data_IF_272517053743
#
_entry.id   IF_272517053743
#
_cell.length_a   1.000
_cell.length_b   1.000
_cell.length_c   1.000
_cell.angle_alpha   90.00
_cell.angle_beta   90.00
_cell.angle_gamma   90.00
#
_symmetry.space_group_name_H-M   'P 1'
#
loop_
_entity.id
_entity.type
_entity.pdbx_description
1 polymer ?
#
# COMPACT_ATOMS: atom_id res chain seq x y z
N UNK A 1 -31.71 -3.29 -13.18
CA UNK A 1 -31.53 -2.76 -11.94
C UNK A 1 -31.35 -3.50 -10.72
N UNK A 2 -30.14 -3.00 -10.77
CA UNK A 2 -28.97 -3.75 -9.60
C UNK A 2 -29.80 -3.44 -8.23
N UNK A 3 -30.18 -4.16 -7.27
CA UNK A 3 -30.45 -3.56 -6.03
C UNK A 3 -29.36 -3.97 -5.08
N UNK A 4 -28.87 -3.25 -5.26
CA UNK A 4 -27.62 -3.83 -4.01
C UNK A 4 -28.45 -2.92 -2.65
N UNK A 5 -27.83 -4.23 -1.91
CA UNK A 5 -28.12 -3.74 -0.24
C UNK A 5 -27.36 -3.17 0.20
N UNK A 6 -27.33 -2.02 0.92
CA UNK A 6 -26.23 -1.03 1.89
C UNK A 6 -26.61 -2.08 3.05
N UNK A 7 -25.11 -2.23 3.39
CA UNK A 7 -25.18 -2.46 4.88
C UNK A 7 -24.51 -1.12 5.74
N UNK A 8 -24.50 -0.88 6.48
CA UNK A 8 -24.05 0.17 7.63
C UNK A 8 -23.32 -1.02 8.70
N UNK A 9 -21.73 -0.85 9.13
CA UNK A 9 -21.52 -1.01 9.78
C UNK A 9 -21.11 0.02 10.94
N UNK A 10 -21.35 0.15 12.13
CA UNK A 10 -21.04 0.84 13.03
C UNK A 10 -20.50 1.17 14.16
N UNK A 11 -19.15 1.63 14.42
CA UNK A 11 -18.09 1.45 15.85
C UNK A 11 -18.84 0.97 16.84
N UNK A 12 -20.17 1.35 17.03
CA UNK A 12 -20.58 1.00 18.15
C UNK A 12 -21.38 -0.23 18.35
N UNK A 13 -21.33 -1.11 17.13
CA UNK A 13 -21.69 -2.34 16.89
C UNK A 13 -21.23 -3.47 17.87
N UNK A 14 -21.89 -4.34 18.63
CA UNK A 14 -21.17 -5.29 18.97
C UNK A 14 -21.02 -6.58 18.00
N UNK A 15 -19.87 -7.10 18.64
CA UNK A 15 -19.82 -8.37 17.39
C UNK A 15 -21.08 -9.02 17.46
N UNK A 16 -21.74 -9.73 17.66
CA UNK A 16 -23.13 -10.20 17.48
C UNK A 16 -23.82 -9.21 16.29
N UNK A 17 -23.77 -8.73 16.59
CA UNK A 17 -24.69 -7.49 15.42
C UNK A 17 -23.89 -6.91 14.08
N UNK A 18 -22.60 -7.39 14.16
CA UNK A 18 -21.67 -6.93 13.15
C UNK A 18 -22.00 -8.57 12.60
N UNK A 19 -21.53 -9.34 13.14
CA UNK A 19 -21.97 -10.71 12.62
C UNK A 19 -23.71 -10.96 12.02
N UNK A 20 -24.69 -10.82 12.29
CA UNK A 20 -26.15 -10.59 12.20
C UNK A 20 -26.10 -9.89 10.78
N UNK A 21 -25.41 -8.50 10.71
CA UNK A 21 -25.09 -7.62 9.33
C UNK A 21 -24.76 -8.21 8.62
N UNK A 22 -23.80 -8.90 8.50
CA UNK A 22 -22.84 -9.49 7.82
C UNK A 22 -23.33 -11.04 6.93
N UNK A 23 -23.73 -11.76 7.96
CA UNK A 23 -24.94 -12.92 7.46
C UNK A 23 -26.09 -12.60 6.99
N UNK A 24 -26.49 -11.47 7.01
CA UNK A 24 -27.86 -11.20 6.20
C UNK A 24 -27.35 -10.38 4.41
N UNK A 25 -26.38 -10.21 4.40
CA UNK A 25 -25.52 -10.33 2.54
C UNK A 25 -24.92 -11.31 1.94
N UNK A 26 -24.75 -12.23 3.01
CA UNK A 26 -24.08 -13.46 2.59
C UNK A 26 -24.93 -14.86 1.76
N UNK A 27 -24.74 -15.46 0.85
CA UNK A 27 -25.29 -16.36 0.53
C UNK A 27 -25.13 -17.81 1.45
N UNK A 28 -25.39 -18.65 1.42
CA UNK A 28 -26.29 -19.49 1.95
C UNK A 28 -24.30 -20.86 1.71
N UNK A 29 -23.41 -20.60 0.64
CA UNK A 29 -22.53 -21.26 0.24
C UNK A 29 -21.12 -20.09 1.27
N UNK A 30 -21.59 -18.64 1.17
CA UNK A 30 -20.69 -17.73 1.57
C UNK A 30 -20.71 -18.42 3.57
N UNK A 31 -22.16 -17.91 3.92
CA UNK A 31 -22.40 -18.40 5.38
C UNK A 31 -21.05 -19.73 5.79
N UNK A 32 -21.21 -20.47 4.98
CA UNK A 32 -20.39 -22.18 5.22
C UNK A 32 -18.94 -21.78 5.14
N UNK A 33 -18.87 -20.94 4.48
CA UNK A 33 -17.22 -20.51 4.24
C UNK A 33 -16.74 -20.17 5.32
N UNK A 34 -17.77 -19.03 5.84
CA UNK A 34 -16.96 -17.80 6.88
C UNK A 34 -17.66 -18.69 8.27
N UNK A 35 -18.76 -19.42 8.45
CA UNK A 35 -18.37 -20.46 9.81
C UNK A 35 -17.12 -21.31 9.98
N UNK A 36 -16.53 -21.64 9.08
CA UNK A 36 -15.51 -22.96 8.89
C UNK A 36 -14.26 -21.92 8.92
N UNK A 37 -14.26 -20.72 8.50
CA UNK A 37 -13.35 -20.16 8.90
C UNK A 37 -12.98 -19.42 9.97
N UNK A 38 -14.26 -19.12 10.66
CA UNK A 38 -14.22 -18.59 12.35
C UNK A 38 -13.23 -19.25 12.98
N UNK A 39 -14.58 -21.24 12.86
CA UNK A 39 -13.46 -22.50 13.56
C UNK A 39 -12.65 -22.75 13.53
N UNK A 40 -11.85 -22.61 12.34
CA UNK A 40 -10.32 -23.06 11.74
C UNK A 40 -9.52 -21.90 12.64
N UNK A 41 -10.12 -20.75 12.71
CA UNK A 41 -9.02 -19.43 13.79
C UNK A 41 -9.40 -19.64 15.05
N UNK A 42 -10.28 -20.30 15.38
CA UNK A 42 -10.57 -20.32 17.06
C UNK A 42 -9.76 -21.52 17.34
N UNK A 43 -9.71 -22.64 16.44
CA UNK A 43 -8.49 -23.85 16.73
C UNK A 43 -7.50 -23.88 16.43
N UNK A 44 -6.60 -22.20 16.42
CA UNK A 44 -5.53 -21.81 16.20
C UNK A 44 -4.86 -22.11 14.66
N UNK A 45 -5.56 -23.27 13.82
CA UNK A 45 -5.26 -23.57 12.19
C UNK A 45 -4.97 -22.49 11.60
N UNK A 46 -5.93 -21.18 11.81
CA UNK A 46 -5.39 -19.86 10.74
C UNK A 46 -3.91 -18.96 11.24
N UNK A 47 -2.83 -18.85 10.51
CA UNK A 47 -2.05 -17.97 10.52
C UNK A 47 -2.63 -16.31 9.88
N UNK A 48 -2.85 -15.85 10.57
CA UNK A 48 -3.37 -14.64 10.43
C UNK A 48 -2.59 -13.59 10.26
N UNK A 49 -2.35 -12.98 9.00
CA UNK A 49 -1.23 -12.00 8.16
C UNK A 49 -1.20 -10.84 9.31
N UNK A 50 -0.63 -10.36 10.20
CA UNK A 50 -0.16 -9.71 11.10
C UNK A 50 -1.45 -8.12 10.84
N UNK A 51 -2.64 -8.02 11.15
CA UNK A 51 -2.86 -6.94 11.26
C UNK A 51 -2.73 -6.63 13.33
N UNK A 52 -2.05 -5.70 13.31
CA UNK A 52 -1.91 -5.69 14.67
C UNK A 52 -2.83 -5.14 15.46
N UNK A 53 -3.61 -6.47 16.17
CA UNK A 53 -4.59 -6.53 17.65
C UNK A 53 -3.67 -5.75 18.50
N UNK A 54 -3.83 -5.08 18.94
CA UNK A 54 -3.66 -3.62 19.94
C UNK A 54 -4.33 -4.42 21.35
N UNK A 55 -3.59 -5.63 22.04
CA UNK A 55 -4.16 -5.84 23.41
C UNK A 55 -2.86 -5.71 24.67
N UNK A 56 -2.91 -4.84 25.32
CA UNK A 56 -1.99 -4.84 26.64
C UNK A 56 -0.63 -4.34 26.45
N UNK A 57 -0.27 -3.28 25.65
CA UNK A 57 1.30 -2.66 26.09
C UNK A 57 2.29 -3.74 25.57
N UNK A 58 2.08 -4.99 25.36
CA UNK A 58 3.58 -5.38 24.48
C UNK A 58 3.72 -5.37 23.15
N UNK A 59 4.29 -4.91 22.48
CA UNK A 59 4.36 -4.84 21.22
C UNK A 59 5.01 -6.29 20.39
N UNK A 60 3.89 -6.60 20.13
CA UNK A 60 4.36 -8.47 19.26
C UNK A 60 5.36 -7.88 18.22
N UNK A 61 6.77 -7.40 18.13
CA UNK A 61 7.10 -7.85 17.36
C UNK A 61 7.23 -9.07 16.47
N UNK A 62 6.65 -9.65 15.18
CA UNK A 62 6.78 -10.98 14.43
C UNK A 62 7.86 -11.47 14.33
N UNK A 63 8.92 -12.11 15.23
CA UNK A 63 9.49 -13.03 14.79
C UNK A 63 9.35 -13.15 12.98
N UNK A 64 10.54 -12.66 11.95
CA UNK A 64 10.84 -13.01 11.04
C UNK A 64 9.25 -13.49 9.91
N UNK A 65 8.59 -13.17 9.59
CA UNK A 65 7.53 -13.92 8.24
C UNK A 65 8.20 -14.74 7.40
N UNK A 66 8.48 -15.51 7.25
CA UNK A 66 8.76 -16.69 6.01
C UNK A 66 8.20 -15.92 5.18
N UNK A 67 7.57 -14.91 4.79
CA UNK A 67 7.08 -14.09 3.60
C UNK A 67 8.14 -13.68 2.84
N UNK A 68 8.21 -13.89 1.34
CA UNK A 68 9.19 -13.60 0.39
C UNK A 68 9.04 -12.06 0.34
N UNK A 69 10.03 -11.41 0.59
CA UNK A 69 10.34 -9.85 0.36
C UNK A 69 10.05 -9.46 -0.85
N UNK A 70 9.10 -8.61 -1.00
CA UNK A 70 9.13 -7.69 -2.26
C UNK A 70 10.00 -6.90 -2.88
N UNK A 71 10.54 -7.62 -3.46
CA UNK A 71 12.42 -6.75 -4.00
C UNK A 71 12.41 -6.76 -5.43
N UNK A 72 12.70 -5.46 -6.00
CA UNK A 72 13.01 -4.67 -7.17
C UNK A 72 14.44 -4.41 -7.27
N UNK A 73 15.36 -5.35 -8.65
CA UNK A 73 16.23 -4.92 -9.06
C UNK A 73 16.30 -4.24 -10.30
N UNK A 74 16.73 -2.95 -10.71
CA UNK A 74 16.80 -2.06 -12.14
C UNK A 74 17.71 -1.68 -12.11
N UNK A 75 18.87 -2.36 -13.23
CA UNK A 75 20.12 -1.80 -12.65
C UNK A 75 21.06 -1.55 -11.38
N UNK A 76 21.56 -0.64 -11.60
CA UNK A 76 21.93 0.47 -10.16
C UNK A 76 21.24 -0.15 -8.62
N UNK A 77 19.68 0.47 -9.49
CA UNK A 77 19.08 0.48 -8.29
C UNK A 77 18.06 -0.38 -7.80
N UNK A 78 17.99 -0.57 -6.15
CA UNK A 78 17.79 -2.16 -5.60
C UNK A 78 16.17 -1.13 -4.73
N UNK A 79 15.00 -2.08 -4.43
CA UNK A 79 14.04 -1.52 -3.54
C UNK A 79 13.46 -2.49 -3.23
N UNK A 80 13.03 -2.48 -1.73
CA UNK A 80 12.42 -3.50 -0.68
C UNK A 80 11.47 -2.74 -0.19
N UNK A 81 10.41 -3.42 -0.40
CA UNK A 81 8.70 -3.04 -0.28
C UNK A 81 8.50 -2.85 1.85
N UNK A 82 9.15 -4.26 2.10
CA UNK A 82 8.59 -4.67 3.51
C UNK A 82 9.65 -3.99 4.43
N UNK A 83 11.07 -3.52 3.85
CA UNK A 83 12.40 -2.97 4.45
C UNK A 83 11.90 -1.40 4.47
N UNK A 84 11.10 -0.62 3.68
CA UNK A 84 11.19 0.53 3.23
C UNK A 84 12.45 0.97 2.89
N UNK A 85 13.16 0.45 2.09
CA UNK A 85 14.45 0.71 1.57
C UNK A 85 14.55 0.76 0.16
N UNK A 86 15.13 1.93 0.17
CA UNK A 86 15.94 2.16 -1.31
C UNK A 86 18.17 2.11 -1.52
N UNK A 87 18.17 1.46 -2.69
CA UNK A 87 19.47 1.68 -2.24
C UNK A 87 20.19 2.14 -4.22
N UNK A 88 20.94 2.67 -4.78
CA UNK A 88 21.99 2.87 -5.77
C UNK A 88 23.24 2.59 -5.50
N UNK A 89 23.68 2.07 -6.43
CA UNK A 89 25.28 1.23 -6.04
C UNK A 89 25.52 1.18 -4.83
N UNK A 90 24.55 0.65 -4.32
CA UNK A 90 24.54 -0.09 -2.33
C UNK A 90 24.52 1.07 -1.88
N UNK A 91 24.50 2.14 -2.13
CA UNK A 91 24.08 3.40 -1.24
C UNK A 91 22.86 3.36 -1.24
N UNK A 92 22.52 3.49 0.61
CA UNK A 92 21.00 3.77 1.04
C UNK A 92 20.69 5.04 0.69
N UNK A 93 19.95 5.22 -0.18
CA UNK A 93 18.93 6.64 -0.48
C UNK A 93 18.06 6.80 0.87
N UNK A 94 17.66 8.14 1.45
CA UNK A 94 17.15 8.48 2.71
C UNK A 94 15.70 9.20 2.32
N UNK A 95 14.82 8.23 2.35
CA UNK A 95 13.73 9.12 1.75
C UNK A 95 12.36 9.19 3.08
N UNK A 96 11.86 10.15 2.67
CA UNK A 96 10.85 10.56 3.38
C UNK A 96 9.35 9.68 3.10
N UNK A 97 8.29 9.61 4.30
CA UNK A 97 7.71 8.86 4.32
C UNK A 97 6.91 8.81 3.04
N UNK A 98 6.24 10.33 2.47
CA UNK A 98 5.80 10.07 0.96
C UNK A 98 6.50 10.35 -0.61
N UNK A 99 7.94 10.11 -0.27
CA UNK A 99 8.92 10.50 -1.22
C UNK A 99 8.53 8.64 -1.57
N UNK A 100 9.02 7.61 -0.41
CA UNK A 100 8.71 5.99 -0.29
C UNK A 100 7.60 5.42 -1.14
N UNK A 101 6.69 6.05 -0.49
CA UNK A 101 5.19 5.83 -0.74
C UNK A 101 4.74 6.12 -2.49
N UNK A 102 5.31 7.15 -3.14
CA UNK A 102 4.75 7.84 -4.50
C UNK A 102 6.15 6.57 -4.73
N UNK A 103 7.37 6.51 -4.92
CA UNK A 103 8.10 5.48 -5.41
C UNK A 103 7.90 4.21 -5.87
N UNK A 104 6.58 3.63 -4.34
CA UNK A 104 6.87 2.38 -4.31
C UNK A 104 5.38 2.02 -5.42
N UNK A 105 4.50 3.06 -5.52
CA UNK A 105 3.07 2.92 -6.61
C UNK A 105 4.24 3.06 -7.68
N UNK A 106 5.10 3.89 -8.11
CA UNK A 106 5.37 3.73 -9.68
C UNK A 106 6.17 2.24 -10.00
N UNK A 107 7.09 2.08 -8.92
CA UNK A 107 8.00 0.88 -9.22
C UNK A 107 7.58 -0.62 -9.47
N UNK A 108 6.43 -0.66 -8.72
CA UNK A 108 5.60 -1.61 -8.70
C UNK A 108 4.72 -1.84 -9.66
N UNK A 109 4.94 -0.82 -10.32
CA UNK A 109 4.01 -0.90 -11.72
C UNK A 109 4.59 -0.26 -12.56
N UNK A 110 5.63 -1.00 -13.36
CA UNK A 110 6.43 -0.40 -14.34
C UNK A 110 5.48 0.34 -15.63
N UNK A 111 5.99 1.51 -16.80
CA UNK A 111 5.26 1.47 -17.33
C UNK A 111 3.55 2.46 -17.28
N UNK A 112 3.02 2.11 -16.18
CA UNK A 112 1.88 2.98 -15.52
C UNK A 112 2.00 4.12 -15.10
N UNK A 113 1.47 4.82 -15.81
CA UNK A 113 0.86 6.38 -15.70
C UNK A 113 -0.56 6.79 -14.17
N UNK A 114 0.77 7.10 -12.93
CA UNK A 114 -0.12 8.00 -12.00
C UNK A 114 -0.42 9.07 -12.39
N UNK A 115 -1.78 9.72 -12.34
CA UNK A 115 -2.50 10.91 -12.14
C UNK A 115 -2.11 11.20 -11.31
N UNK A 116 -2.18 12.71 -11.02
CA UNK A 116 -1.60 13.57 -9.69
C UNK A 116 -3.29 13.35 -9.17
N UNK A 117 -4.73 12.86 -9.17
CA UNK A 117 -5.11 12.68 -8.47
C UNK A 117 -5.11 11.07 -7.58
N UNK A 118 -4.96 10.31 -8.65
CA UNK A 118 -4.36 9.18 -8.09
C UNK A 118 -3.62 9.28 -6.93
N UNK A 119 -1.98 10.02 -7.18
CA UNK A 119 -1.44 10.08 -6.64
C UNK A 119 -1.38 10.37 -5.34
N UNK A 120 -2.28 11.46 -5.33
CA UNK A 120 -3.26 12.35 -4.06
C UNK A 120 -3.89 11.44 -3.17
N UNK A 121 -4.88 10.88 -3.81
CA UNK A 121 -5.76 9.68 -3.39
C UNK A 121 -5.21 8.25 -2.65
N UNK A 122 -4.07 7.97 -3.24
CA UNK A 122 -3.52 6.55 -2.80
C UNK A 122 -2.10 6.99 -1.55
N UNK A 123 -1.53 8.39 -2.08
CA UNK A 123 -0.71 8.49 -0.74
C UNK A 123 -1.38 9.73 0.10
N UNK A 124 -2.10 10.34 0.21
CA UNK A 124 -2.57 11.07 1.25
C UNK A 124 -3.81 11.26 1.63
N UNK A 125 -4.76 9.99 0.87
CA UNK A 125 -5.85 9.95 1.35
C UNK A 125 -6.71 10.91 1.31
N UNK A 126 -6.64 12.19 0.09
CA UNK A 126 -7.22 13.44 0.40
C UNK A 126 -8.02 13.63 -1.24
N UNK A 127 -9.04 14.33 -0.98
CA UNK A 127 -9.21 15.06 -2.40
C UNK A 127 -8.03 15.86 -3.58
N UNK A 128 -8.03 15.78 -4.50
CA UNK A 128 -7.41 16.75 -5.23
C UNK A 128 -7.62 17.67 -5.02
N UNK A 129 -6.62 18.91 -5.01
CA UNK A 129 -7.44 20.33 -4.83
C UNK A 129 -5.74 21.09 -5.70
N UNK A 130 -6.20 22.16 -6.07
CA UNK A 130 -4.80 22.90 -6.72
C UNK A 130 -3.64 23.20 -5.85
N UNK A 131 -3.55 22.81 -4.90
CA UNK A 131 -2.29 23.22 -3.87
C UNK A 131 -1.52 21.69 -3.90
N UNK A 132 -2.05 20.37 -4.09
CA UNK A 132 -2.04 19.20 -4.13
C UNK A 132 -0.73 18.86 -5.24
N UNK A 133 -1.08 19.33 -6.46
CA UNK A 133 -0.38 19.12 -8.07
C UNK A 133 0.99 19.81 -7.58
N UNK A 134 1.42 21.54 -6.81
CA UNK A 134 2.32 21.36 -6.44
C UNK A 134 2.97 20.50 -5.39
N UNK A 135 2.46 20.19 -4.38
CA UNK A 135 3.21 19.43 -2.96
C UNK A 135 3.73 17.90 -3.89
N UNK A 136 3.11 17.63 -4.69
CA UNK A 136 3.39 16.43 -5.74
C UNK A 136 4.31 16.32 -6.06
N UNK A 137 4.72 17.52 -6.99
CA UNK A 137 5.91 18.00 -8.31
C UNK A 137 7.04 18.22 -7.27
N UNK A 138 7.06 19.09 -5.74
CA UNK A 138 7.88 19.08 -5.03
C UNK A 138 8.31 17.77 -4.44
N UNK A 139 7.61 16.61 -3.64
CA UNK A 139 7.86 15.10 -3.57
C UNK A 139 9.15 14.76 -4.45
N UNK A 140 8.00 14.59 -5.78
CA UNK A 140 8.54 13.71 -7.11
C UNK A 140 9.84 14.63 -7.42
N UNK A 141 10.55 15.59 -7.57
CA UNK A 141 11.70 16.68 -7.84
C UNK A 141 12.69 16.23 -6.93
N UNK A 142 12.22 15.61 -5.11
CA UNK A 142 13.37 15.58 -4.42
C UNK A 142 13.13 14.37 -4.67
N UNK A 143 12.65 13.49 -4.64
CA UNK A 143 12.80 11.72 -4.41
C UNK A 143 14.19 11.55 -6.07
N UNK A 144 13.60 12.43 -7.18
CA UNK A 144 14.76 12.15 -8.43
C UNK A 144 15.83 12.77 -8.23
N UNK A 145 16.04 13.79 -7.55
CA UNK A 145 17.60 14.54 -6.89
C UNK A 145 18.53 13.60 -5.91
N UNK A 146 17.33 13.08 -5.16
CA UNK A 146 17.74 11.69 -4.17
C UNK A 146 18.21 10.49 -4.93
N UNK A 147 17.72 9.74 -5.54
CA UNK A 147 17.69 8.60 -6.89
C UNK A 147 18.88 8.97 -7.70
N UNK A 148 18.93 10.23 -7.95
CA UNK A 148 19.81 10.18 -9.26
C UNK A 148 21.30 10.87 -8.32
N UNK A 149 22.20 9.93 -7.92
CA UNK A 149 23.41 9.77 -7.07
C UNK A 149 23.99 10.20 -8.23
N UNK A 150 24.45 9.90 -9.36
CA UNK A 150 25.18 9.97 -10.49
C UNK A 150 24.71 10.60 -12.32
N UNK A 151 25.34 11.42 -12.70
CA UNK A 151 25.12 12.04 -13.84
C UNK A 151 24.48 10.39 -15.13
N UNK A 152 25.16 9.42 -15.21
CA UNK A 152 25.30 8.32 -16.24
C UNK A 152 24.02 7.47 -15.65
N UNK A 153 23.15 7.94 -14.48
CA UNK A 153 22.36 6.84 -13.81
C UNK A 153 20.47 7.38 -14.99
N UNK A 154 19.92 6.46 -15.00
CA UNK A 154 18.62 6.77 -15.68
C UNK A 154 17.86 7.74 -14.50
N UNK A 155 17.40 8.39 -15.44
CA UNK A 155 15.89 9.02 -14.77
C UNK A 155 14.55 8.01 -15.31
N UNK A 156 14.84 7.54 -13.37
CA UNK A 156 13.71 6.39 -13.32
C UNK A 156 12.10 6.62 -13.13
N UNK A 157 11.85 7.91 -13.16
CA UNK A 157 10.75 8.90 -12.72
C UNK A 157 10.54 9.72 -14.21
N UNK A 158 9.71 9.64 -15.18
CA UNK A 158 8.84 9.73 -15.87
C UNK A 158 8.14 10.81 -16.06
N UNK A 159 8.30 12.03 -16.53
CA UNK A 159 6.97 13.14 -16.23
C UNK A 159 5.90 12.27 -17.80
N UNK A 160 4.73 12.76 -17.45
CA UNK A 160 3.60 12.66 -18.41
C UNK A 160 3.10 13.57 -18.23
N UNK A 161 3.33 14.84 -19.15
CA UNK A 161 3.25 16.31 -19.31
C UNK A 161 1.86 16.22 -18.76
N UNK A 162 1.20 17.42 -18.23
CA UNK A 162 -0.53 17.65 -17.90
C UNK A 162 -0.81 16.43 -17.11
N UNK A 163 -0.26 15.35 -17.25
CA UNK A 163 -1.05 14.09 -16.55
C UNK A 163 -0.45 13.82 -14.88
N UNK A 164 0.61 13.39 -15.07
CA UNK A 164 1.14 12.76 -13.62
C UNK A 164 2.93 11.89 -14.07
N UNK A 165 3.20 10.52 -13.40
CA UNK A 165 4.24 10.68 -13.11
C UNK A 165 4.31 8.79 -13.83
N UNK A 166 5.23 8.59 -14.04
CA UNK A 166 5.45 6.68 -14.70
C UNK A 166 6.58 6.75 -13.97
N UNK A 167 6.94 5.16 -13.45
CA UNK A 167 8.31 4.46 -13.69
C UNK A 167 8.74 4.02 -15.12
N UNK A 168 9.95 4.40 -15.46
CA UNK A 168 10.20 3.46 -16.97
C UNK A 168 11.46 4.09 -16.90
N UNK A 169 12.88 3.23 -17.23
CA UNK A 169 13.76 2.79 -17.86
C UNK A 169 13.86 2.48 -19.06
#
# INVERSE_FOLDING_TARGET
WLHGKLTVLDLGDSGKQIGEKLFALLSPNQKKELAQFVRDYEAGGISTTPYTTIFQGQYFIPKHSDQPLTEIREGDLYFCLEHRCVTVRDQAIPLTVKEFDIFSLLILNPKRVFTYEMLLELVWHEDYTYYSRKAINNHVSNLRKKIRIAPDLPDYIKSVYGVGYKFDT
#
